data_IF_123156974685
#
_entry.id   IF_123156974685
#
_cell.length_a   1.000
_cell.length_b   1.000
_cell.length_c   1.000
_cell.angle_alpha   90.00
_cell.angle_beta   90.00
_cell.angle_gamma   90.00
#
_symmetry.space_group_name_H-M   'P 1'
#
loop_
_entity.id
_entity.type
_entity.pdbx_description
1 polymer ?
#
# COMPACT_ATOMS: atom_id res chain seq x y z
N UNK A 1 -7.01 -14.78 42.09
CA UNK A 1 -6.28 -13.71 42.05
C UNK A 1 -6.41 -12.19 41.95
N UNK A 2 -7.41 -12.03 41.00
CA UNK A 2 -7.58 -10.44 40.83
C UNK A 2 -8.60 -10.11 42.08
N UNK A 3 -9.77 -11.25 42.36
CA UNK A 3 -10.41 -10.95 43.13
C UNK A 3 -10.39 -11.16 44.88
N UNK A 4 -9.86 -12.01 45.13
CA UNK A 4 -8.67 -12.62 46.27
C UNK A 4 -7.72 -10.93 46.79
N UNK A 5 -6.90 -10.85 45.77
CA UNK A 5 -5.95 -9.38 46.25
C UNK A 5 -7.07 -8.31 46.17
N UNK A 6 -8.37 -8.22 45.56
CA UNK A 6 -9.00 -6.95 46.45
C UNK A 6 -9.62 -7.42 47.20
N UNK A 7 -10.09 -8.51 48.43
CA UNK A 7 -10.33 -8.62 49.30
C UNK A 7 -9.26 -8.68 50.36
N UNK A 8 -7.82 -8.73 49.94
CA UNK A 8 -6.83 -8.62 50.92
C UNK A 8 -6.60 -7.26 50.89
N UNK A 9 -6.29 -6.38 49.66
CA UNK A 9 -5.68 -5.14 49.60
C UNK A 9 -6.74 -4.66 48.79
N UNK A 10 -8.40 -3.77 49.66
CA UNK A 10 -9.10 -3.25 48.74
C UNK A 10 -8.97 -2.00 48.02
N UNK A 11 -8.36 -1.11 48.34
CA UNK A 11 -7.89 0.17 47.85
C UNK A 11 -6.65 -0.07 46.96
N UNK A 12 -5.70 -1.23 46.81
CA UNK A 12 -4.69 -1.34 46.26
C UNK A 12 -5.01 -0.95 44.50
N UNK A 13 -6.18 -1.40 44.04
CA UNK A 13 -6.32 -1.01 42.65
C UNK A 13 -6.54 0.51 42.38
N UNK A 14 -7.18 1.42 43.34
CA UNK A 14 -6.81 2.57 42.89
C UNK A 14 -6.02 3.82 43.71
N UNK A 15 -5.21 2.72 44.43
CA UNK A 15 -3.85 3.12 44.56
C UNK A 15 -2.70 3.17 43.49
N UNK A 16 -3.17 1.58 42.61
CA UNK A 16 -1.99 1.22 41.31
C UNK A 16 -2.55 2.69 40.40
N UNK A 17 -3.38 2.82 40.16
CA UNK A 17 -4.19 3.87 39.75
C UNK A 17 -3.57 5.10 39.62
N UNK A 18 -4.18 5.56 40.94
CA UNK A 18 -3.43 7.17 41.22
C UNK A 18 -1.98 7.24 40.98
N UNK A 19 -1.04 6.08 41.49
CA UNK A 19 0.48 6.49 41.36
C UNK A 19 0.83 6.47 40.03
N UNK A 20 -0.14 6.27 38.66
CA UNK A 20 0.39 6.28 37.35
C UNK A 20 0.00 7.85 36.80
N UNK A 21 0.73 8.62 35.90
CA UNK A 21 0.55 9.49 35.13
C UNK A 21 0.53 9.52 33.59
N UNK A 22 0.05 10.56 33.19
CA UNK A 22 -0.17 10.06 31.32
C UNK A 22 1.06 10.01 30.90
N UNK A 23 1.62 11.23 31.34
CA UNK A 23 3.33 11.05 30.95
C UNK A 23 3.94 10.10 31.14
N UNK A 24 3.89 9.24 32.03
CA UNK A 24 4.36 7.81 32.27
C UNK A 24 4.82 7.52 31.06
N UNK A 25 5.98 6.28 30.51
CA UNK A 25 6.56 5.91 29.41
C UNK A 25 4.77 4.48 29.35
N UNK A 26 4.36 4.57 28.14
CA UNK A 26 3.70 3.12 28.26
C UNK A 26 4.82 2.30 27.39
N UNK A 27 4.95 2.60 26.44
CA UNK A 27 5.43 1.69 24.83
C UNK A 27 6.91 2.34 24.45
N UNK A 28 7.96 1.02 24.24
CA UNK A 28 8.72 1.22 23.50
C UNK A 28 8.86 0.49 21.91
N UNK A 29 9.11 1.43 20.96
CA UNK A 29 8.63 0.90 19.54
C UNK A 29 10.14 0.82 19.44
N UNK A 30 10.56 -0.68 18.53
CA UNK A 30 11.82 -0.43 17.74
C UNK A 30 11.67 0.16 16.07
N UNK A 31 12.44 1.09 15.64
CA UNK A 31 12.78 1.48 14.46
C UNK A 31 13.91 1.38 14.02
N UNK A 32 13.28 0.96 12.14
CA UNK A 32 14.61 0.47 11.87
C UNK A 32 14.80 1.99 11.13
N UNK A 33 15.65 3.09 11.45
CA UNK A 33 15.69 4.36 10.95
C UNK A 33 17.00 4.14 9.79
N UNK A 34 17.50 4.86 8.81
CA UNK A 34 18.46 4.73 8.12
C UNK A 34 20.08 4.25 8.64
N UNK A 35 19.92 4.67 9.87
CA UNK A 35 21.12 3.76 10.48
C UNK A 35 21.07 2.34 11.15
N UNK A 36 21.82 1.45 10.52
CA UNK A 36 21.77 0.07 11.06
C UNK A 36 21.32 -0.22 12.29
N UNK A 37 21.43 0.70 13.10
CA UNK A 37 21.22 0.08 14.33
C UNK A 37 19.19 0.73 14.80
N UNK A 38 18.22 0.28 15.28
CA UNK A 38 17.33 0.20 15.99
C UNK A 38 17.22 0.99 16.83
N UNK A 39 16.24 2.26 16.48
CA UNK A 39 16.30 3.40 17.38
C UNK A 39 14.54 2.60 18.56
N UNK A 40 14.79 3.22 19.84
CA UNK A 40 14.10 2.57 20.56
C UNK A 40 12.57 3.99 20.95
N UNK A 41 11.56 4.19 20.07
CA UNK A 41 11.09 5.32 20.39
C UNK A 41 9.72 5.08 21.80
N UNK A 42 10.10 6.51 22.92
CA UNK A 42 9.43 6.32 23.59
C UNK A 42 7.87 7.40 23.57
N UNK A 43 7.36 6.23 24.12
CA UNK A 43 6.12 6.85 23.50
C UNK A 43 4.90 7.03 25.24
N UNK A 44 3.98 8.09 25.92
CA UNK A 44 3.53 7.64 26.92
C UNK A 44 1.99 7.52 26.91
N UNK A 45 1.49 7.07 28.30
CA UNK A 45 0.19 6.93 27.65
C UNK A 45 -0.68 8.04 27.32
N UNK A 46 -0.40 9.16 27.52
CA UNK A 46 -0.75 10.64 26.58
C UNK A 46 -0.45 11.07 25.11
N UNK A 47 0.62 10.65 24.67
CA UNK A 47 0.90 10.69 23.30
C UNK A 47 0.17 9.63 22.78
N UNK A 48 -0.25 8.37 22.94
CA UNK A 48 -1.51 7.29 22.43
C UNK A 48 -2.57 7.88 22.69
N UNK A 49 -3.03 8.15 23.87
CA UNK A 49 -4.84 8.28 23.90
C UNK A 49 -5.26 9.98 23.20
N UNK A 50 -3.75 10.74 23.06
CA UNK A 50 -4.26 12.11 22.73
C UNK A 50 -4.03 11.70 21.19
N UNK A 51 -3.54 10.84 20.32
CA UNK A 51 -3.97 10.23 18.89
C UNK A 51 -4.89 9.71 18.69
N UNK A 52 -5.45 8.64 19.46
CA UNK A 52 -6.36 7.90 19.76
C UNK A 52 -7.56 9.06 19.56
N UNK A 53 -7.75 9.73 20.43
CA UNK A 53 -8.67 11.04 20.49
C UNK A 53 -9.01 11.68 19.49
N UNK A 54 -7.97 12.34 19.04
CA UNK A 54 -7.69 13.26 17.76
C UNK A 54 -8.18 12.50 16.48
N UNK A 55 -7.86 10.85 16.47
CA UNK A 55 -8.16 10.17 14.93
C UNK A 55 -9.67 10.42 15.25
N UNK A 56 -10.65 9.43 16.76
CA UNK A 56 -11.80 8.92 16.77
C UNK A 56 -12.45 10.43 16.61
N UNK A 57 -12.28 11.94 16.74
CA UNK A 57 -13.19 13.53 16.46
C UNK A 57 -13.05 13.38 14.97
N UNK A 58 -12.15 12.37 13.80
CA UNK A 58 -12.58 12.74 12.70
C UNK A 58 -13.23 11.81 12.03
N UNK A 59 -13.06 10.59 12.69
CA UNK A 59 -13.79 9.05 12.34
C UNK A 59 -13.88 8.14 13.28
N UNK A 60 -15.27 8.68 14.32
CA UNK A 60 -16.53 8.05 15.52
C UNK A 60 -15.97 6.54 15.43
N UNK A 61 -15.61 6.48 16.33
CA UNK A 61 -15.47 4.25 16.63
C UNK A 61 -16.67 4.34 17.67
N UNK A 62 -17.66 2.85 17.66
CA UNK A 62 -18.23 3.20 18.77
C UNK A 62 -17.98 1.43 19.66
N UNK A 63 -18.56 1.35 20.64
CA UNK A 63 -18.51 0.49 21.48
C UNK A 63 -19.13 -0.75 20.69
N UNK A 64 -20.25 -0.86 19.95
CA UNK A 64 -20.86 -1.45 19.20
C UNK A 64 -19.71 -2.05 17.81
N UNK A 65 -18.47 -1.55 17.62
CA UNK A 65 -17.87 -1.72 16.75
C UNK A 65 -17.19 -3.02 17.39
N UNK A 66 -16.52 -3.72 15.45
CA UNK A 66 -15.56 -5.12 15.55
C UNK A 66 -14.18 -4.35 14.57
N UNK A 67 -13.36 -4.35 15.38
CA UNK A 67 -12.08 -3.47 14.48
C UNK A 67 -11.39 -5.62 14.58
N UNK A 68 -10.79 -5.59 13.43
CA UNK A 68 -9.62 -6.89 12.89
C UNK A 68 -8.53 -6.46 13.32
N UNK A 69 -8.15 -6.54 14.30
CA UNK A 69 -6.20 -6.77 14.62
C UNK A 69 -5.26 -7.78 14.07
N UNK A 70 -5.14 -7.42 12.51
CA UNK A 70 -3.89 -8.30 11.18
C UNK A 70 -2.74 -7.76 11.59
N UNK A 71 -2.41 -6.58 11.85
CA UNK A 71 -1.16 -5.45 12.38
C UNK A 71 -0.40 -6.33 12.93
N UNK A 72 0.68 -6.99 13.33
CA UNK A 72 1.77 -7.64 13.73
C UNK A 72 1.45 -6.37 15.19
N UNK A 73 1.20 -7.02 16.74
CA UNK A 73 1.20 -6.03 17.87
C UNK A 73 1.81 -4.98 18.29
N UNK A 74 3.47 -5.61 17.66
CA UNK A 74 4.95 -5.06 18.00
C UNK A 74 4.75 -3.78 16.97
N UNK A 75 3.88 -3.29 15.84
CA UNK A 75 3.82 -2.42 14.98
C UNK A 75 2.98 -1.13 15.64
N UNK A 76 3.28 -0.11 15.60
CA UNK A 76 2.24 1.51 16.10
C UNK A 76 1.23 1.53 15.87
N UNK A 77 0.84 0.77 14.40
CA UNK A 77 -0.15 1.07 13.28
C UNK A 77 -1.47 -0.11 14.19
N UNK A 78 -0.98 -0.93 14.65
CA UNK A 78 -1.87 -1.98 15.48
C UNK A 78 -2.16 -1.41 17.20
N UNK A 79 -1.10 -0.58 17.49
CA UNK A 79 -1.45 0.14 19.24
C UNK A 79 -2.01 1.10 18.80
N UNK A 80 -1.85 2.18 17.69
CA UNK A 80 -2.94 3.16 17.69
C UNK A 80 -4.37 2.79 17.26
N UNK A 81 -4.81 1.55 16.86
CA UNK A 81 -6.08 1.30 16.75
C UNK A 81 -6.26 0.54 18.47
N UNK A 82 -5.75 -0.87 18.39
CA UNK A 82 -6.36 -1.64 19.45
C UNK A 82 -6.51 -0.97 21.66
N UNK A 83 -5.05 -0.29 21.10
CA UNK A 83 -4.64 0.14 22.55
C UNK A 83 -5.48 1.78 22.73
N UNK A 84 -5.01 2.71 21.77
CA UNK A 84 -4.99 4.13 21.82
C UNK A 84 -6.65 3.77 21.32
N UNK A 85 -7.09 3.89 20.23
CA UNK A 85 -8.71 4.11 20.19
C UNK A 85 -9.33 2.93 21.22
N UNK A 86 -9.17 1.38 20.99
CA UNK A 86 -9.83 0.65 22.10
C UNK A 86 -10.22 0.82 23.33
N UNK A 87 -9.12 0.85 23.65
CA UNK A 87 -9.21 1.11 25.40
C UNK A 87 -10.06 2.37 25.91
N UNK A 88 -10.32 3.15 24.65
CA UNK A 88 -11.24 4.36 25.15
C UNK A 88 -12.39 4.67 24.74
N UNK A 89 -12.89 3.39 23.77
CA UNK A 89 -14.47 3.18 22.95
C UNK A 89 -15.04 2.02 23.82
N UNK A 90 -14.14 0.88 24.04
CA UNK A 90 -14.31 -0.33 23.95
C UNK A 90 -14.78 -1.44 23.25
N UNK A 91 -14.23 -0.95 22.00
CA UNK A 91 -15.31 -1.46 20.50
C UNK A 91 -14.22 -3.32 20.64
N UNK A 92 -14.46 -4.10 20.18
CA UNK A 92 -14.29 -5.86 19.86
C UNK A 92 -12.97 -5.62 19.05
N UNK A 93 -11.99 -5.96 19.83
CA UNK A 93 -10.64 -6.50 19.08
C UNK A 93 -10.62 -7.69 18.27
N UNK A 94 -11.05 -8.07 17.31
CA UNK A 94 -10.62 -9.19 16.98
C UNK A 94 -9.50 -9.88 16.72
N UNK A 95 -9.00 -10.76 16.84
CA UNK A 95 -7.51 -11.38 15.91
C UNK A 95 -7.61 -12.60 15.50
N UNK A 96 -7.10 -12.73 14.20
CA UNK A 96 -6.95 -13.62 12.62
C UNK A 96 -6.12 -15.10 13.61
N UNK A 97 -6.70 -15.99 13.38
CA UNK A 97 -6.07 -17.20 13.90
C UNK A 97 -4.93 -17.15 13.54
N UNK A 98 -4.52 -16.96 12.00
CA UNK A 98 -3.26 -17.19 11.69
C UNK A 98 -3.23 -16.08 10.73
N UNK A 99 -1.27 -15.73 9.64
CA UNK A 99 -1.71 -14.97 8.58
C UNK A 99 -2.31 -15.19 6.89
N UNK A 100 -2.50 -16.76 7.28
CA UNK A 100 -3.26 -17.50 5.95
C UNK A 100 -4.42 -17.42 6.48
N UNK A 101 -5.03 -17.66 7.53
CA UNK A 101 -6.79 -17.24 7.35
C UNK A 101 -7.16 -15.76 7.54
N UNK A 102 -6.24 -14.95 7.67
CA UNK A 102 -7.02 -13.64 7.98
C UNK A 102 -8.06 -13.11 6.60
N UNK A 103 -7.98 -13.36 5.72
CA UNK A 103 -8.91 -12.70 4.64
C UNK A 103 -10.21 -13.66 5.35
N UNK A 104 -10.36 -14.57 5.34
CA UNK A 104 -11.67 -15.50 5.88
C UNK A 104 -12.29 -15.22 7.06
N UNK A 105 -11.34 -14.60 7.99
CA UNK A 105 -11.68 -14.37 9.50
C UNK A 105 -12.08 -13.04 9.42
N UNK A 106 -11.47 -11.85 8.33
CA UNK A 106 -12.04 -10.63 8.17
C UNK A 106 -13.39 -10.54 7.48
N UNK A 107 -13.68 -11.93 6.79
CA UNK A 107 -15.09 -11.60 5.93
C UNK A 107 -15.94 -12.68 7.38
N UNK A 108 -15.64 -13.53 8.43
CA UNK A 108 -16.52 -14.03 9.02
C UNK A 108 -16.89 -13.23 10.38
N UNK A 109 -16.13 -11.90 10.36
CA UNK A 109 -15.83 -11.22 11.62
C UNK A 109 -16.84 -9.83 10.64
N UNK A 110 -16.54 -9.42 9.70
CA UNK A 110 -17.17 -8.17 8.76
C UNK A 110 -17.13 -6.75 9.74
N UNK A 111 -16.03 -6.44 9.69
CA UNK A 111 -15.51 -5.61 10.55
C UNK A 111 -16.30 -4.33 10.18
N UNK A 112 -16.00 -3.34 10.89
CA UNK A 112 -16.91 -1.48 11.35
C UNK A 112 -15.66 -0.70 10.82
N UNK A 113 -14.53 -1.08 11.37
CA UNK A 113 -13.00 -0.31 11.07
C UNK A 113 -11.62 -1.34 10.85
N UNK A 114 -11.23 -1.02 9.68
CA UNK A 114 -10.25 -1.49 9.45
C UNK A 114 -8.76 -0.83 8.78
N UNK A 115 -7.74 -1.31 9.37
CA UNK A 115 -6.66 -0.64 9.43
C UNK A 115 -5.99 -2.03 8.57
N UNK A 116 -4.93 -1.63 7.18
CA UNK A 116 -4.28 -2.65 6.47
C UNK A 116 -3.31 -2.17 6.08
N UNK A 117 -2.31 -2.59 5.52
CA UNK A 117 -1.03 -1.98 4.88
C UNK A 117 -1.55 -2.02 3.63
N UNK A 118 -1.13 -1.53 2.30
CA UNK A 118 -1.48 -1.27 0.76
C UNK A 118 -1.51 -2.77 0.10
N UNK A 119 -0.66 -3.78 0.42
CA UNK A 119 -0.87 -4.79 0.40
C UNK A 119 -1.95 -5.89 0.26
N UNK A 120 -2.56 -5.58 1.13
CA UNK A 120 -3.83 -6.78 1.74
C UNK A 120 -4.75 -6.47 0.87
N UNK A 121 -5.23 -4.71 0.91
CA UNK A 121 -5.74 -3.75 -0.60
C UNK A 121 -5.52 -4.75 -1.91
N UNK A 122 -4.07 -4.51 -1.80
CA UNK A 122 -3.98 -4.77 -3.58
C UNK A 122 -4.04 -6.54 -3.57
N UNK A 123 -4.11 -7.51 -2.68
CA UNK A 123 -4.13 -8.61 -2.54
C UNK A 123 -6.05 -8.85 -2.85
N UNK A 124 -6.75 -8.10 -2.32
CA UNK A 124 -8.15 -8.33 -2.46
C UNK A 124 -8.90 -7.95 -3.73
N UNK A 125 -8.00 -7.13 -4.40
CA UNK A 125 -8.48 -6.48 -5.62
C UNK A 125 -7.56 -7.81 -6.48
N UNK A 126 -6.27 -8.26 -6.69
CA UNK A 126 -6.26 -9.29 -7.10
C UNK A 126 -6.97 -10.88 -7.24
N UNK A 127 -7.88 -10.98 -6.03
CA UNK A 127 -8.32 -12.12 -5.90
C UNK A 127 -9.68 -11.47 -6.63
N UNK A 128 -10.40 -10.52 -6.61
CA UNK A 128 -11.34 -10.47 -7.18
C UNK A 128 -11.03 -10.40 -9.02
N UNK A 129 -10.32 -9.58 -9.16
CA UNK A 129 -9.32 -9.53 -10.71
C UNK A 129 -9.89 -11.59 -11.33
N UNK A 130 -8.58 -12.35 -10.56
CA UNK A 130 -8.89 -13.78 -10.77
C UNK A 130 -10.10 -14.44 -10.81
N UNK A 131 -10.81 -14.35 -9.78
CA UNK A 131 -11.83 -14.75 -10.02
C UNK A 131 -13.15 -13.33 -10.88
N UNK A 132 -12.89 -13.05 -11.52
CA UNK A 132 -13.54 -12.21 -12.55
C UNK A 132 -13.10 -13.38 -13.80
N UNK A 133 -11.30 -13.60 -14.34
CA UNK A 133 -11.14 -14.14 -15.39
C UNK A 133 -11.69 -15.56 -15.11
N UNK A 134 -12.00 -16.17 -13.70
CA UNK A 134 -12.93 -17.83 -14.36
C UNK A 134 -14.52 -17.22 -14.29
N UNK A 135 -15.01 -16.23 -14.17
CA UNK A 135 -16.25 -16.00 -14.34
C UNK A 135 -16.59 -16.56 -15.63
N UNK A 136 -18.49 -16.91 -15.24
CA UNK A 136 -18.84 -17.33 -16.86
C UNK A 136 -19.21 -15.78 -17.44
N UNK A 137 -19.69 -15.78 -18.88
CA UNK A 137 -20.06 -14.54 -19.84
C UNK A 137 -20.72 -13.60 -19.54
N UNK A 138 -21.92 -14.38 -18.74
CA UNK A 138 -22.91 -13.33 -17.87
C UNK A 138 -22.57 -12.51 -16.82
N UNK A 139 -21.69 -13.07 -15.82
CA UNK A 139 -20.93 -12.66 -14.66
C UNK A 139 -20.07 -11.88 -15.08
N UNK A 140 -18.82 -11.79 -16.00
CA UNK A 140 -18.24 -11.50 -16.46
C UNK A 140 -18.84 -9.96 -16.76
N UNK A 141 -19.76 -9.82 -18.03
CA UNK A 141 -20.64 -8.91 -18.26
C UNK A 141 -21.38 -7.89 -17.29
N UNK A 142 -21.67 -8.43 -16.59
CA UNK A 142 -22.53 -8.04 -15.27
C UNK A 142 -21.36 -7.07 -14.74
N UNK A 143 -20.24 -7.81 -14.03
CA UNK A 143 -18.84 -7.32 -13.24
C UNK A 143 -18.42 -6.34 -13.91
N UNK A 144 -18.14 -6.15 -15.40
CA UNK A 144 -18.18 -4.69 -16.43
C UNK A 144 -19.15 -3.60 -16.52
N UNK A 145 -19.89 -4.23 -16.42
CA UNK A 145 -21.18 -2.56 -16.53
C UNK A 145 -21.46 -2.53 -14.87
N UNK A 146 -21.39 -2.90 -13.92
CA UNK A 146 -21.62 -2.61 -12.65
C UNK A 146 -19.96 -1.92 -12.04
N UNK A 147 -18.55 -2.05 -12.88
CA UNK A 147 -17.63 -1.74 -12.42
C UNK A 147 -17.54 -0.23 -13.26
N UNK A 148 -17.93 -0.40 -14.27
CA UNK A 148 -17.91 1.02 -15.19
C UNK A 148 -18.81 1.70 -14.32
N UNK A 149 -19.97 1.41 -14.26
CA UNK A 149 -20.63 2.95 -13.23
C UNK A 149 -19.80 3.00 -12.09
N UNK A 150 -19.95 1.64 -11.06
CA UNK A 150 -19.12 2.08 -9.83
C UNK A 150 -17.81 3.02 -9.83
N UNK A 151 -17.08 3.05 -10.80
CA UNK A 151 -15.71 4.28 -11.55
C UNK A 151 -16.20 5.61 -11.54
N UNK A 152 -17.22 5.55 -12.70
CA UNK A 152 -17.95 6.53 -12.83
C UNK A 152 -18.64 7.63 -11.71
N UNK A 153 -19.22 7.10 -10.58
CA UNK A 153 -19.79 7.78 -10.06
C UNK A 153 -18.51 8.08 -8.75
N UNK A 154 -17.36 6.99 -8.60
CA UNK A 154 -16.70 7.50 -7.92
C UNK A 154 -15.84 8.59 -8.31
N UNK A 155 -15.56 8.85 -9.90
CA UNK A 155 -15.11 9.56 -10.30
C UNK A 155 -15.62 10.97 -9.76
N UNK A 156 -16.80 10.87 -10.06
CA UNK A 156 -18.08 11.96 -9.91
C UNK A 156 -18.19 12.35 -8.07
N UNK A 157 -17.79 11.65 -7.20
CA UNK A 157 -17.37 11.91 -5.70
C UNK A 157 -15.76 12.59 -5.75
N UNK A 158 -15.15 12.03 -6.54
CA UNK A 158 -13.88 12.68 -6.54
C UNK A 158 -13.50 14.01 -6.39
N UNK A 159 -14.31 14.26 -7.88
CA UNK A 159 -15.05 15.63 -8.46
C UNK A 159 -15.53 16.63 -7.32
N UNK A 160 -15.79 16.11 -6.52
CA UNK A 160 -17.03 16.70 -5.98
C UNK A 160 -18.10 17.02 -6.42
N UNK A 161 -18.25 16.53 -7.73
CA UNK A 161 -19.65 16.86 -8.60
C UNK A 161 -20.68 15.94 -7.82
N UNK A 162 -21.98 16.75 -8.12
CA UNK A 162 -23.55 16.11 -7.86
C UNK A 162 -23.52 14.64 -8.93
N UNK A 163 -24.01 13.36 -8.50
CA UNK A 163 -24.67 12.34 -8.64
C UNK A 163 -25.73 12.53 -9.86
N UNK A 164 -25.74 12.68 -10.82
CA UNK A 164 -27.26 12.93 -11.17
C UNK A 164 -27.95 11.39 -11.09
N UNK A 165 -28.97 11.86 -11.45
CA UNK A 165 -30.51 10.76 -10.75
C UNK A 165 -30.10 9.26 -11.39
N UNK A 166 -30.18 9.13 -12.60
CA UNK A 166 -29.77 8.00 -13.49
C UNK A 166 -28.24 7.50 -13.07
N UNK A 167 -27.15 7.90 -13.11
CA UNK A 167 -26.20 7.29 -12.46
C UNK A 167 -26.14 7.26 -10.76
N UNK A 168 -27.43 7.42 -10.09
CA UNK A 168 -27.81 7.24 -8.76
C UNK A 168 -28.65 5.40 -8.80
N UNK A 169 -29.57 5.62 -9.71
CA UNK A 169 -30.36 4.71 -10.19
C UNK A 169 -29.00 3.78 -10.28
N UNK A 170 -28.64 3.82 -11.79
CA UNK A 170 -27.47 2.87 -12.22
C UNK A 170 -26.40 2.14 -11.03
N UNK A 171 -25.85 2.89 -10.12
CA UNK A 171 -25.34 2.59 -8.95
C UNK A 171 -26.21 1.64 -8.10
N UNK A 172 -27.16 1.87 -7.65
CA UNK A 172 -28.30 1.36 -6.85
C UNK A 172 -28.18 -0.06 -7.15
N UNK A 173 -28.38 -0.28 -8.63
CA UNK A 173 -28.61 -1.55 -8.99
C UNK A 173 -27.33 -2.55 -9.33
N UNK A 174 -26.26 -1.75 -9.70
CA UNK A 174 -24.87 -2.14 -9.85
C UNK A 174 -24.57 -2.96 -8.24
N UNK A 175 -24.61 -1.68 -7.45
CA UNK A 175 -24.31 -1.93 -5.76
C UNK A 175 -25.32 -3.44 -5.57
N UNK A 176 -26.55 -3.38 -5.65
CA UNK A 176 -27.47 -5.20 -5.63
C UNK A 176 -27.25 -6.03 -6.43
N UNK A 177 -27.07 -5.98 -7.45
CA UNK A 177 -26.81 -7.24 -8.30
C UNK A 177 -25.41 -7.58 -8.17
N UNK A 178 -24.13 -6.83 -7.75
CA UNK A 178 -22.62 -7.43 -8.20
C UNK A 178 -22.59 -6.77 -6.88
N UNK A 179 -21.93 -5.18 -6.60
CA UNK A 179 -20.62 -4.79 -5.64
C UNK A 179 -21.12 -5.01 -4.35
N UNK A 180 -22.74 -5.88 -4.01
CA UNK A 180 -22.81 -6.18 -2.19
C UNK A 180 -22.09 -7.48 -2.38
N UNK A 181 -22.42 -8.06 -2.95
CA UNK A 181 -22.18 -9.75 -2.68
C UNK A 181 -20.44 -9.53 -2.52
N UNK A 182 -19.83 -8.39 -3.73
CA UNK A 182 -18.44 -8.37 -3.98
C UNK A 182 -17.41 -7.78 -2.79
N UNK A 183 -18.35 -6.73 -2.08
CA UNK A 183 -17.66 -5.96 -0.79
C UNK A 183 -18.19 -7.17 0.98
N UNK A 184 -18.79 -8.44 0.06
CA UNK A 184 -19.47 -9.32 1.48
C UNK A 184 -18.47 -10.26 1.19
N UNK A 185 -17.92 -10.73 0.49
CA UNK A 185 -17.26 -12.06 -0.43
C UNK A 185 -16.11 -11.19 0.69
N UNK A 186 -15.50 -10.17 0.24
CA UNK A 186 -13.99 -9.31 0.85
C UNK A 186 -14.30 -9.08 2.42
N UNK A 187 -14.48 -9.29 3.01
CA UNK A 187 -15.52 -9.03 4.53
C UNK A 187 -15.76 -7.29 4.57
N UNK A 188 -15.99 -6.68 3.45
CA UNK A 188 -16.11 -4.97 3.55
C UNK A 188 -17.63 -4.83 3.54
N UNK A 189 -18.41 -5.44 3.81
CA UNK A 189 -19.72 -5.20 4.47
C UNK A 189 -20.28 -4.03 4.74
N UNK A 190 -19.51 -4.05 6.13
CA UNK A 190 -20.16 -3.38 7.18
C UNK A 190 -19.08 -2.37 7.38
N UNK A 191 -18.10 -2.30 6.89
CA UNK A 191 -16.60 -1.21 7.23
C UNK A 191 -17.51 0.16 6.58
N UNK A 192 -17.41 0.80 7.49
CA UNK A 192 -17.63 2.20 7.21
C UNK A 192 -16.51 2.97 7.24
N UNK A 193 -15.20 2.60 7.71
CA UNK A 193 -13.66 3.43 7.29
C UNK A 193 -12.75 2.37 7.50
N UNK A 194 -11.88 2.26 6.18
CA UNK A 194 -10.73 1.72 5.73
C UNK A 194 -9.71 2.04 6.27
N UNK A 195 -9.05 1.80 6.67
CA UNK A 195 -7.49 2.83 6.60
C UNK A 195 -6.06 2.01 5.68
N UNK A 196 -5.71 2.88 5.33
CA UNK A 196 -4.23 1.95 4.39
C UNK A 196 -3.24 3.67 4.76
N UNK A 197 -2.15 2.86 5.31
CA UNK A 197 -0.75 3.77 5.27
C UNK A 197 0.50 2.59 5.62
N UNK A 198 1.81 3.44 5.77
CA UNK A 198 3.37 2.90 5.82
C UNK A 198 4.27 2.47 4.39
N UNK A 199 3.01 2.90 3.46
CA UNK A 199 3.60 2.75 2.04
C UNK A 199 2.78 3.67 0.91
N UNK A 200 2.66 4.04 -0.06
CA UNK A 200 1.88 4.36 -0.76
C UNK A 200 1.05 3.43 -1.67
N UNK A 201 -0.22 3.49 -1.68
CA UNK A 201 -0.90 2.43 -2.82
C UNK A 201 -1.45 3.33 -4.32
N UNK A 202 -1.15 2.19 -4.92
CA UNK A 202 -1.62 2.32 -6.39
C UNK A 202 -2.67 3.26 -6.37
N UNK A 203 -3.26 4.42 -7.45
CA UNK A 203 -4.58 5.31 -7.74
C UNK A 203 -5.38 4.31 -8.18
N UNK A 204 -5.21 2.97 -8.80
CA UNK A 204 -5.70 2.14 -9.16
C UNK A 204 -6.48 1.54 -8.11
N UNK A 205 -6.50 1.22 -7.71
CA UNK A 205 -6.53 -0.04 -6.13
C UNK A 205 -7.34 1.35 -5.49
N UNK A 206 -7.13 1.88 -4.92
CA UNK A 206 -7.89 3.00 -4.30
C UNK A 206 -9.18 3.40 -5.05
N UNK A 207 -9.32 3.72 -6.40
CA UNK A 207 -9.83 3.89 -7.14
C UNK A 207 -11.47 2.13 -7.39
N UNK A 208 -10.74 1.74 -7.00
CA UNK A 208 -11.58 -0.03 -6.88
C UNK A 208 -12.40 0.10 -5.79
N UNK A 209 -11.70 0.08 -4.75
CA UNK A 209 -12.32 -0.09 -3.44
C UNK A 209 -13.22 1.45 -3.21
N UNK A 210 -13.23 2.45 -3.69
CA UNK A 210 -14.01 3.37 -3.84
C UNK A 210 -15.43 3.16 -4.88
N UNK A 211 -15.30 2.42 -5.79
CA UNK A 211 -16.19 2.34 -7.21
C UNK A 211 -16.92 1.33 -6.30
N UNK A 212 -16.52 0.07 -5.65
CA UNK A 212 -17.37 -0.69 -4.57
C UNK A 212 -17.87 0.37 -3.48
N UNK A 213 -17.65 1.41 -3.30
CA UNK A 213 -18.50 2.09 -1.98
C UNK A 213 -17.92 2.06 -0.57
N UNK A 214 -16.80 1.32 -0.75
CA UNK A 214 -15.84 1.24 0.88
C UNK A 214 -14.87 2.80 0.50
N UNK A 215 -15.40 2.95 1.53
CA UNK A 215 -14.75 4.10 2.53
C UNK A 215 -12.80 3.95 2.65
N UNK A 216 -12.31 3.71 1.57
CA UNK A 216 -11.04 3.39 2.01
C UNK A 216 -10.13 4.94 2.02
N UNK A 217 -9.28 4.97 3.07
CA UNK A 217 -8.39 6.60 3.45
C UNK A 217 -6.71 6.00 3.28
N UNK A 218 -6.35 6.63 3.05
CA UNK A 218 -5.02 7.17 3.27
C UNK A 218 -5.07 7.56 4.42
N UNK A 219 -3.53 7.12 5.19
CA UNK A 219 -3.01 8.28 6.02
C UNK A 219 -1.78 8.36 6.43
N UNK A 220 -1.07 9.11 7.45
CA UNK A 220 0.42 9.54 6.75
C UNK A 220 0.53 9.43 8.53
N UNK A 221 1.86 8.98 9.24
CA UNK A 221 2.41 9.06 10.41
C UNK A 221 3.48 8.29 10.73
N UNK A 222 3.80 7.97 12.09
CA UNK A 222 5.54 7.54 12.10
C UNK A 222 5.35 7.04 13.86
N UNK A 223 5.83 6.56 14.16
CA UNK A 223 6.03 5.86 15.41
C UNK A 223 6.28 6.80 15.71
N UNK A 224 7.10 7.66 15.80
CA UNK A 224 7.73 9.41 16.81
C UNK A 224 6.50 9.85 16.89
N UNK A 225 5.00 9.96 15.90
CA UNK A 225 4.04 10.69 16.13
C UNK A 225 2.88 9.89 16.89
N UNK A 226 3.16 8.45 17.75
CA UNK A 226 2.22 7.55 17.86
C UNK A 226 1.52 7.13 17.40
N UNK A 227 1.68 6.95 15.72
CA UNK A 227 0.53 6.55 14.75
C UNK A 227 0.47 7.60 13.67
N UNK A 228 -0.76 7.87 13.56
CA UNK A 228 -1.24 9.26 12.53
C UNK A 228 -1.33 10.17 13.12
N UNK A 229 -1.05 10.77 11.93
CA UNK A 229 -1.01 12.67 11.83
C UNK A 229 -1.69 13.55 11.01
N UNK A 230 -1.68 12.49 10.10
CA UNK A 230 -2.92 13.03 9.06
C UNK A 230 -3.76 11.70 8.46
N UNK A 231 -4.80 12.23 7.77
CA UNK A 231 -5.97 11.21 7.32
C UNK A 231 -6.97 11.78 6.25
N UNK A 232 -7.29 11.05 5.23
CA UNK A 232 -8.33 11.77 4.30
C UNK A 232 -9.37 11.88 5.02
N UNK A 233 -10.25 12.64 4.35
CA UNK A 233 -11.96 13.11 5.48
C UNK A 233 -12.71 12.15 4.12
N UNK A 234 -13.88 11.62 5.19
CA UNK A 234 -15.38 11.88 4.47
C UNK A 234 -15.48 12.33 3.34
N UNK A 235 -15.70 11.94 1.95
CA UNK A 235 -15.91 12.85 1.05
C UNK A 235 -14.94 13.89 0.48
N UNK A 236 -13.87 13.52 1.23
CA UNK A 236 -12.84 14.68 0.70
C UNK A 236 -11.37 13.76 0.73
N UNK A 237 -10.96 13.30 -0.64
CA UNK A 237 -10.47 12.17 -1.01
C UNK A 237 -9.61 12.47 -2.30
N UNK A 238 -8.47 12.83 -2.14
CA UNK A 238 -7.28 12.85 -3.80
C UNK A 238 -6.34 11.68 -3.19
N UNK A 239 -6.24 11.41 -3.99
CA UNK A 239 -5.65 10.05 -4.31
C UNK A 239 -4.06 10.24 -4.35
N UNK A 240 -3.58 10.77 -4.71
CA UNK A 240 -2.25 12.20 -4.58
C UNK A 240 -2.00 12.49 -3.39
N UNK A 241 -2.68 12.26 -2.40
CA UNK A 241 -2.35 12.52 -1.17
C UNK A 241 -2.85 11.82 -0.04
N UNK A 242 -2.38 12.66 1.19
CA UNK A 242 -2.63 11.33 2.88
C UNK A 242 -3.82 12.18 3.32
N UNK A 243 -3.93 13.35 3.08
CA UNK A 243 -5.07 13.78 3.49
C UNK A 243 -4.67 15.01 4.53
N UNK A 244 -5.98 15.86 5.52
CA UNK A 244 -6.02 16.53 6.24
C UNK A 244 -5.22 16.38 7.52
N UNK A 245 -4.55 17.41 8.45
CA UNK A 245 -3.56 16.77 9.99
C UNK A 245 -5.34 16.45 10.76
N UNK A 246 -5.07 15.41 11.62
CA UNK A 246 -6.00 15.30 12.78
C UNK A 246 -5.89 16.34 13.62
N UNK A 247 -7.34 16.74 14.28
CA UNK A 247 -7.26 17.60 15.73
C UNK A 247 -6.13 17.48 16.53
N UNK A 248 -5.59 18.53 16.74
CA UNK A 248 -4.40 19.00 18.01
C UNK A 248 -3.20 18.79 17.09
N UNK A 249 -2.95 18.49 15.98
CA UNK A 249 -1.58 17.96 15.17
C UNK A 249 -1.73 19.65 14.17
N UNK A 250 -0.21 20.11 13.93
CA UNK A 250 0.41 20.90 13.13
C UNK A 250 1.05 20.46 12.32
N UNK A 251 0.84 20.49 11.12
CA UNK A 251 2.12 20.13 10.24
C UNK A 251 2.36 21.51 9.00
N UNK A 252 3.74 21.75 9.22
CA UNK A 252 4.56 22.83 8.52
C UNK A 252 5.35 21.95 7.06
N UNK A 253 6.20 22.38 6.26
CA UNK A 253 6.93 22.04 5.20
C UNK A 253 8.03 23.09 5.10
N UNK A 254 9.11 22.62 5.85
CA UNK A 254 10.63 23.98 5.97
C UNK A 254 11.34 23.98 4.36
N UNK A 255 11.83 24.87 4.19
CA UNK A 255 12.51 25.59 3.03
C UNK A 255 12.90 24.36 2.17
N UNK A 256 13.56 22.90 2.69
CA UNK A 256 14.24 21.37 1.93
C UNK A 256 13.14 21.12 1.79
N UNK A 257 11.67 21.23 1.97
CA UNK A 257 10.56 20.43 1.62
C UNK A 257 10.64 19.39 2.68
N UNK A 258 11.12 19.44 4.28
CA UNK A 258 11.16 18.32 5.06
C UNK A 258 9.42 18.13 5.58
N UNK A 259 8.52 17.62 6.00
CA UNK A 259 7.20 17.36 6.68
C UNK A 259 7.63 17.38 8.17
N UNK A 260 7.50 18.68 8.86
CA UNK A 260 7.56 18.79 10.29
C UNK A 260 6.07 18.67 11.20
N UNK A 261 6.09 17.91 12.53
CA UNK A 261 4.76 17.95 12.73
C UNK A 261 4.96 18.35 13.85
N UNK A 262 4.24 18.96 14.76
CA UNK A 262 3.71 19.20 16.12
C UNK A 262 2.04 18.95 16.79
N UNK A 263 2.31 18.03 17.65
CA UNK A 263 1.36 17.44 18.30
C UNK A 263 1.32 16.81 19.83
N UNK A 264 0.41 16.32 20.71
CA UNK A 264 0.61 15.80 21.77
C UNK A 264 1.08 14.21 21.78
N UNK A 265 0.67 13.89 20.54
CA UNK A 265 1.17 12.69 20.28
C UNK A 265 2.29 12.48 19.78
N UNK A 266 3.33 13.44 19.59
CA UNK A 266 4.74 13.38 19.30
C UNK A 266 5.66 12.72 21.01
N UNK A 267 6.12 11.55 20.23
CA UNK A 267 7.02 10.62 21.65
C UNK A 267 7.82 11.56 22.35
N UNK A 268 8.37 10.97 23.54
CA UNK A 268 9.51 11.78 24.50
C UNK A 268 10.41 12.14 24.12
N UNK A 269 10.90 10.96 23.11
CA UNK A 269 12.37 11.13 22.55
C UNK A 269 12.84 9.25 22.17
N UNK A 270 14.00 9.20 22.08
CA UNK A 270 14.37 7.64 21.91
C UNK A 270 15.47 7.45 22.80
N UNK A 271 15.13 5.96 23.69
CA UNK A 271 15.83 5.60 24.52
C UNK A 271 17.02 5.36 24.76
N UNK A 272 17.93 6.13 25.70
CA UNK A 272 18.98 6.41 25.54
C UNK A 272 19.70 6.74 25.07
N UNK A 273 18.73 7.49 23.82
CA UNK A 273 19.99 8.17 23.05
C UNK A 273 19.64 9.71 22.65
N UNK A 274 19.42 10.44 23.82
CA UNK A 274 19.85 12.17 23.60
C UNK A 274 19.67 12.92 22.57
N UNK A 275 21.01 12.43 21.40
CA UNK A 275 21.91 12.64 20.42
C UNK A 275 20.44 13.01 19.12
N UNK A 276 20.45 11.69 18.78
CA UNK A 276 18.85 11.50 17.87
C UNK A 276 17.68 12.01 18.17
N UNK A 277 17.33 12.19 19.42
CA UNK A 277 16.41 12.45 20.10
C UNK A 277 16.46 14.28 19.68
N UNK A 278 17.68 14.90 20.10
CA UNK A 278 17.51 15.90 19.99
C UNK A 278 17.66 16.62 18.09
N UNK A 279 18.00 15.39 17.57
CA UNK A 279 18.02 15.48 16.43
C UNK A 279 16.36 15.75 15.64
N UNK A 280 15.82 14.47 16.31
CA UNK A 280 14.84 14.45 15.88
C UNK A 280 13.28 15.38 16.22
N UNK A 281 13.35 16.33 17.65
CA UNK A 281 12.60 17.31 18.03
C UNK A 281 13.40 17.91 18.16
N UNK A 282 13.23 19.71 17.57
CA UNK A 282 13.59 20.72 17.48
C UNK A 282 12.95 21.45 17.77
N UNK A 283 12.80 22.53 18.45
CA UNK A 283 11.52 23.96 18.65
C UNK A 283 10.54 23.24 19.35
N UNK A 284 10.01 22.40 19.54
CA UNK A 284 8.77 20.90 19.85
C UNK A 284 7.74 21.15 18.35
N UNK A 285 8.85 21.03 17.59
CA UNK A 285 8.63 20.08 16.40
C UNK A 285 9.46 18.71 16.17
N UNK A 286 8.44 17.57 15.85
CA UNK A 286 8.89 16.34 15.25
C UNK A 286 9.56 16.71 13.55
N UNK A 287 10.74 16.44 12.94
CA UNK A 287 11.56 16.01 12.09
C UNK A 287 11.09 14.69 11.78
N UNK A 288 10.36 14.57 10.45
CA UNK A 288 10.29 13.65 9.99
C UNK A 288 11.04 12.72 9.54
N UNK A 289 11.95 13.69 8.79
CA UNK A 289 13.14 12.97 7.71
C UNK A 289 12.32 12.80 5.90
N UNK A 290 10.72 12.93 6.09
CA UNK A 290 10.09 12.56 5.21
C UNK A 290 9.74 14.21 4.46
N UNK A 291 9.75 14.06 2.64
CA UNK A 291 9.65 14.79 2.10
C UNK A 291 8.00 15.24 1.80
N UNK A 292 7.20 16.78 1.54
CA UNK A 292 6.23 16.80 0.78
C UNK A 292 6.00 18.30 0.61
N UNK A 293 4.80 18.55 0.31
CA UNK A 293 3.76 19.90 -0.43
C UNK A 293 2.84 19.77 0.76
N UNK A 294 2.29 20.65 1.16
CA UNK A 294 0.65 21.01 1.05
C UNK A 294 -0.01 21.80 -0.09
N UNK A 295 -0.97 21.01 -0.42
CA UNK A 295 -1.86 21.90 -1.64
C UNK A 295 -2.65 22.69 -1.62
N UNK A 296 -3.24 23.28 -2.46
CA UNK A 296 -4.61 24.39 -2.37
C UNK A 296 -5.23 23.70 -1.86
N UNK A 297 -5.67 22.86 -1.48
CA UNK A 297 -7.14 22.36 -0.81
C UNK A 297 -6.53 22.28 0.63
N UNK A 298 -5.24 21.98 1.22
CA UNK A 298 -4.86 22.41 2.19
C UNK A 298 -4.11 20.49 2.75
N UNK A 299 -4.66 19.68 1.90
CA UNK A 299 -4.11 18.02 1.39
C UNK A 299 -2.30 17.95 1.83
N UNK A 300 -1.94 17.05 2.50
CA UNK A 300 -0.25 16.84 2.97
C UNK A 300 -0.55 15.66 1.26
N UNK A 301 0.55 15.78 0.64
CA UNK A 301 0.98 15.11 -0.68
C UNK A 301 2.48 14.74 0.20
N UNK A 302 2.98 13.46 0.39
CA UNK A 302 4.40 12.71 0.73
C UNK A 302 4.75 12.51 -0.18
N UNK A 303 6.41 12.68 -0.82
CA UNK A 303 6.90 12.17 -1.58
C UNK A 303 8.30 11.18 -0.65
N UNK A 304 7.68 10.06 -0.83
CA UNK A 304 8.50 8.98 0.10
C UNK A 304 9.48 9.90 -0.01
N UNK A 305 10.63 9.29 0.68
CA UNK A 305 12.13 9.72 1.00
C UNK A 305 12.56 9.98 -0.07
N UNK A 306 13.53 11.35 -0.40
CA UNK A 306 14.27 11.66 -1.14
C UNK A 306 15.29 10.85 -1.56
N UNK A 307 15.43 9.82 -1.13
CA UNK A 307 16.37 8.61 -2.44
C UNK A 307 15.91 7.75 -3.08
N UNK A 308 14.34 8.26 -3.49
CA UNK A 308 13.42 7.18 -4.09
C UNK A 308 12.17 7.66 -5.41
N UNK A 309 12.82 9.08 -5.28
CA UNK A 309 12.22 9.97 -6.41
C UNK A 309 14.02 9.87 -7.52
N UNK A 310 13.49 9.61 -9.15
CA UNK A 310 14.63 9.72 -9.76
C UNK A 310 14.16 10.88 -11.02
N UNK A 311 15.22 11.44 -11.55
CA UNK A 311 15.62 12.73 -12.21
C UNK A 311 15.39 11.65 -13.73
N UNK A 312 14.75 11.97 -14.82
CA UNK A 312 15.44 11.59 -16.07
C UNK A 312 16.12 12.84 -17.07
N UNK A 313 17.35 12.66 -17.59
CA UNK A 313 18.40 12.85 -18.37
C UNK A 313 17.72 14.76 -18.38
N UNK A 314 17.07 14.36 -18.88
CA UNK A 314 16.30 16.12 -18.84
C UNK A 314 15.60 17.04 -18.04
N UNK A 315 16.22 16.12 -16.63
CA UNK A 315 16.00 16.98 -15.34
C UNK A 315 14.22 16.56 -14.74
N UNK A 316 13.67 16.09 -15.37
CA UNK A 316 12.04 15.72 -15.08
C UNK A 316 12.15 14.64 -14.15
N UNK A 317 11.39 15.18 -12.82
CA UNK A 317 11.17 13.94 -11.69
C UNK A 317 10.42 12.42 -11.90
N UNK A 318 10.51 11.49 -11.63
CA UNK A 318 9.85 10.07 -11.49
C UNK A 318 10.07 9.42 -10.24
N UNK A 319 8.54 8.87 -10.13
CA UNK A 319 8.61 7.76 -9.38
C UNK A 319 8.58 6.10 -9.78
N UNK A 320 9.82 5.52 -9.75
CA UNK A 320 9.51 3.61 -9.97
C UNK A 320 8.72 3.29 -9.46
N UNK A 321 8.58 3.53 -8.21
CA UNK A 321 7.94 2.89 -7.06
C UNK A 321 6.50 3.25 -7.44
N UNK A 322 5.69 4.33 -7.75
CA UNK A 322 4.46 4.55 -7.64
C UNK A 322 4.42 4.42 -9.12
N UNK A 323 5.05 4.22 -10.31
CA UNK A 323 4.83 3.47 -11.70
C UNK A 323 4.91 1.50 -11.35
N UNK A 324 5.82 1.27 -10.74
CA UNK A 324 5.59 -0.48 -10.32
C UNK A 324 4.65 -0.67 -9.63
N UNK A 325 3.77 -0.62 -8.67
CA UNK A 325 2.68 0.00 -8.35
C UNK A 325 1.58 0.11 -8.97
N UNK A 326 1.49 0.98 -9.92
CA UNK A 326 0.26 0.84 -10.68
C UNK A 326 0.39 -0.02 -12.47
N UNK A 327 1.26 -0.73 -12.54
CA UNK A 327 1.50 -1.90 -13.94
C UNK A 327 1.16 -3.01 -12.77
N UNK A 328 1.66 -3.52 -11.56
CA UNK A 328 1.23 -4.34 -10.73
C UNK A 328 -0.32 -4.83 -10.30
N UNK A 329 -1.30 -3.08 -10.78
CA UNK A 329 -2.46 -3.30 -10.29
C UNK A 329 -3.17 -4.41 -11.77
N UNK A 330 -2.07 -4.26 -12.65
CA UNK A 330 -3.36 -5.64 -13.70
C UNK A 330 -2.75 -7.06 -13.15
N UNK A 331 -3.56 -8.11 -13.36
CA UNK A 331 -3.70 -9.03 -12.59
C UNK A 331 -2.61 -10.41 -13.15
N UNK A 332 -1.75 -9.97 -15.01
CA UNK A 332 -1.30 -10.37 -15.16
C UNK A 332 0.25 -10.57 -14.83
N UNK A 333 0.33 -9.23 -13.89
CA UNK A 333 2.04 -8.26 -14.32
C UNK A 333 1.84 -8.92 -12.74
N UNK A 334 3.07 -9.79 -12.36
CA UNK A 334 3.41 -10.36 -10.70
C UNK A 334 4.21 -9.02 -10.11
N UNK A 335 5.35 -8.76 -11.05
CA UNK A 335 6.62 -8.09 -10.55
C UNK A 335 6.81 -6.94 -11.33
N UNK A 336 7.55 -6.17 -11.66
CA UNK A 336 8.07 -4.59 -12.53
C UNK A 336 9.58 -4.38 -11.81
N UNK A 337 10.06 -3.96 -12.62
CA UNK A 337 11.10 -3.28 -12.64
C UNK A 337 11.37 -1.90 -13.81
N UNK A 338 11.19 -0.52 -12.85
CA UNK A 338 10.49 0.24 -13.95
C UNK A 338 12.10 1.16 -13.54
N UNK A 339 12.68 1.64 -14.95
CA UNK A 339 13.71 2.09 -15.08
C UNK A 339 13.91 3.43 -15.69
N UNK A 340 14.49 4.72 -15.48
CA UNK A 340 15.12 5.92 -16.60
C UNK A 340 15.97 6.75 -15.38
N UNK A 341 16.47 6.86 -14.22
CA UNK A 341 17.33 7.57 -13.16
C UNK A 341 18.48 7.94 -14.17
N UNK A 342 18.63 9.21 -14.58
CA UNK A 342 19.53 9.58 -15.76
C UNK A 342 19.26 9.03 -17.22
N UNK A 343 18.20 8.69 -17.53
CA UNK A 343 17.94 7.87 -18.84
C UNK A 343 17.18 9.10 -19.45
N UNK A 344 16.73 8.99 -21.50
CA UNK A 344 16.32 9.56 -21.74
C UNK A 344 14.65 9.58 -21.19
N UNK A 345 14.29 8.42 -21.50
CA UNK A 345 12.56 7.76 -20.64
C UNK A 345 12.66 6.89 -19.70
N UNK A 346 11.34 6.58 -19.81
CA UNK A 346 11.28 5.28 -18.56
C UNK A 346 10.72 4.24 -18.95
N UNK A 347 11.77 2.91 -18.91
CA UNK A 347 11.36 1.51 -19.41
C UNK A 347 11.22 0.87 -18.36
N UNK A 348 10.23 -0.39 -18.96
CA UNK A 348 9.89 -1.04 -17.64
C UNK A 348 10.71 -2.78 -18.31
N UNK A 349 10.92 -3.26 -16.99
CA UNK A 349 10.98 -5.12 -16.97
C UNK A 349 9.70 -5.86 -16.17
N UNK A 350 9.40 -6.45 -17.19
CA UNK A 350 8.18 -7.01 -16.40
C UNK A 350 7.81 -8.52 -16.03
N UNK A 351 7.73 -9.03 -14.98
CA UNK A 351 7.58 -10.43 -14.23
C UNK A 351 6.10 -10.68 -15.00
N UNK A 352 5.29 -11.71 -16.10
CA UNK A 352 3.97 -12.00 -15.69
C UNK A 352 3.97 -13.04 -14.59
N UNK A 353 2.22 -12.93 -13.99
CA UNK A 353 1.59 -13.77 -13.37
C UNK A 353 1.69 -14.98 -13.85
N UNK A 354 2.72 -15.82 -13.87
CA UNK A 354 2.45 -17.17 -14.37
C UNK A 354 0.98 -18.17 -14.61
N UNK A 355 0.92 -18.08 -12.87
CA UNK A 355 -0.94 -18.71 -12.72
C UNK A 355 -2.30 -18.23 -13.54
N UNK A 356 -2.05 -16.77 -13.54
CA UNK A 356 -3.06 -15.83 -14.08
C UNK A 356 -2.31 -15.76 -15.50
N UNK A 357 -1.85 -15.94 -16.27
CA UNK A 357 -1.28 -15.60 -17.63
C UNK A 357 -1.56 -17.00 -18.29
N UNK A 358 -0.80 -18.61 -17.13
CA UNK A 358 -1.41 -19.43 -17.93
C UNK A 358 -2.67 -20.18 -17.93
N UNK A 359 -3.20 -19.62 -17.13
CA UNK A 359 -4.52 -19.65 -17.25
C UNK A 359 -4.95 -18.95 -19.03
N UNK A 360 -5.41 -18.03 -18.42
CA UNK A 360 -5.67 -17.27 -19.76
C UNK A 360 -5.12 -17.40 -21.05
N UNK A 361 -3.65 -18.07 -21.06
CA UNK A 361 -3.37 -18.97 -22.54
C UNK A 361 -4.12 -19.95 -22.75
N UNK A 362 -4.33 -20.45 -21.37
CA UNK A 362 -5.27 -22.18 -21.70
C UNK A 362 -6.29 -22.10 -22.59
N UNK A 363 -7.01 -20.80 -21.78
CA UNK A 363 -8.60 -20.72 -21.96
C UNK A 363 -8.72 -20.49 -24.26
N UNK A 364 -7.44 -19.49 -23.84
CA UNK A 364 -6.76 -19.18 -26.26
C UNK A 364 -6.49 -20.53 -26.55
N UNK A 365 -6.03 -21.75 -25.67
CA UNK A 365 -6.06 -22.95 -26.59
C UNK A 365 -4.62 -22.70 -26.91
N UNK A 366 -3.24 -22.12 -26.24
CA UNK A 366 -1.76 -21.77 -26.70
C UNK A 366 -1.35 -22.62 -25.97
N UNK A 367 -0.21 -23.29 -27.21
CA UNK A 367 0.42 -24.43 -26.39
C UNK A 367 1.79 -23.59 -25.54
N UNK A 368 2.24 -23.71 -24.29
CA UNK A 368 3.40 -23.80 -23.53
C UNK A 368 3.71 -24.93 -22.54
N UNK A 369 5.11 -25.21 -22.54
CA UNK A 369 5.46 -25.99 -21.45
C UNK A 369 5.79 -25.40 -20.22
N UNK A 370 6.20 -24.32 -20.53
CA UNK A 370 7.07 -23.41 -19.11
C UNK A 370 7.00 -21.92 -19.06
N UNK A 371 7.48 -21.35 -18.28
CA UNK A 371 6.89 -19.59 -17.55
C UNK A 371 7.77 -19.10 -18.90
N UNK A 372 9.05 -19.48 -18.79
CA UNK A 372 10.29 -19.17 -19.92
C UNK A 372 9.30 -18.78 -21.34
N UNK A 373 9.06 -19.97 -21.98
CA UNK A 373 8.17 -19.96 -23.40
C UNK A 373 6.76 -19.56 -23.05
N UNK A 374 5.96 -18.84 -21.89
CA UNK A 374 4.80 -18.20 -22.25
C UNK A 374 5.37 -17.10 -21.99
N UNK A 375 5.93 -16.49 -20.80
CA UNK A 375 6.34 -15.27 -21.00
C UNK A 375 6.84 -14.30 -22.28
N UNK A 376 7.46 -15.13 -23.07
CA UNK A 376 8.03 -14.65 -24.67
C UNK A 376 7.13 -15.10 -25.51
N UNK A 377 5.95 -15.46 -25.54
CA UNK A 377 4.82 -15.72 -26.48
C UNK A 377 4.55 -14.33 -27.15
N UNK A 378 4.39 -14.05 -28.13
CA UNK A 378 4.07 -12.67 -28.93
C UNK A 378 2.80 -12.10 -28.29
N UNK A 379 1.77 -13.01 -28.30
CA UNK A 379 0.24 -12.95 -27.76
C UNK A 379 0.35 -12.44 -25.95
N UNK A 380 1.49 -12.94 -25.06
CA UNK A 380 1.43 -12.50 -24.29
C UNK A 380 2.36 -11.04 -23.83
N UNK A 381 3.18 -10.66 -25.02
CA UNK A 381 3.12 -9.41 -25.12
C UNK A 381 2.45 -8.60 -25.29
N UNK A 382 1.32 -8.68 -26.39
CA UNK A 382 0.55 -8.10 -26.72
C UNK A 382 -0.39 -7.98 -25.28
N UNK A 383 -0.62 -8.39 -24.45
CA UNK A 383 -1.40 -8.72 -23.52
C UNK A 383 -0.89 -7.78 -22.29
N UNK A 384 0.51 -7.93 -22.23
CA UNK A 384 0.89 -7.11 -21.30
C UNK A 384 1.18 -6.01 -21.96
N UNK A 385 1.38 -5.27 -23.19
CA UNK A 385 1.47 -4.37 -23.88
C UNK A 385 0.35 -3.21 -23.06
N UNK A 386 -1.20 -3.80 -23.76
CA UNK A 386 -1.99 -3.54 -23.56
C UNK A 386 -2.35 -3.24 -21.67
N UNK A 387 -1.98 -3.80 -20.52
CA UNK A 387 -2.00 -3.20 -19.59
C UNK A 387 -1.05 -1.94 -19.56
N UNK A 388 0.30 -2.18 -20.09
CA UNK A 388 1.39 -0.65 -19.72
C UNK A 388 0.22 0.33 -20.35
N UNK A 389 -0.56 0.07 -21.67
CA UNK A 389 -0.93 1.64 -22.16
C UNK A 389 -2.07 1.85 -21.44
N UNK A 390 -2.97 0.76 -20.81
CA UNK A 390 -3.91 1.74 -19.45
C UNK A 390 -3.33 2.15 -18.48
N UNK A 391 -2.13 1.78 -17.69
CA UNK A 391 -1.75 2.49 -16.74
C UNK A 391 -0.84 3.68 -17.08
N UNK A 392 -0.46 3.92 -18.50
CA UNK A 392 -0.19 4.98 -19.31
C UNK A 392 -0.90 6.13 -19.14
N UNK A 393 -2.12 5.44 -19.36
CA UNK A 393 -3.50 6.67 -19.76
C UNK A 393 -3.31 8.34 -19.31
N UNK A 394 -3.48 7.60 -17.75
CA UNK A 394 -3.11 8.94 -16.82
C UNK A 394 -2.26 9.55 -16.42
N UNK A 395 -0.74 9.32 -16.83
CA UNK A 395 0.31 9.68 -16.56
C UNK A 395 0.71 10.76 -17.22
N UNK A 396 1.81 12.02 -17.42
CA UNK A 396 2.00 12.45 -17.97
C UNK A 396 3.25 11.72 -18.80
N UNK A 397 3.38 12.96 -19.70
CA UNK A 397 4.30 12.04 -21.26
C UNK A 397 5.47 11.64 -20.48
N UNK A 398 5.86 12.08 -19.94
CA UNK A 398 7.63 11.64 -19.22
C UNK A 398 7.26 10.85 -18.22
N UNK A 399 6.58 10.56 -17.62
CA UNK A 399 6.20 9.57 -17.01
C UNK A 399 5.79 8.36 -17.08
N UNK A 400 5.48 8.35 -18.65
CA UNK A 400 4.91 6.90 -19.52
C UNK A 400 6.19 5.72 -19.34
N UNK A 401 5.62 4.75 -19.49
CA UNK A 401 7.04 3.68 -19.70
C UNK A 401 6.60 3.50 -21.28
N UNK A 402 7.98 4.00 -21.91
CA UNK A 402 8.20 4.04 -23.34
C UNK A 402 8.88 2.72 -24.06
N UNK A 403 9.56 1.90 -23.41
CA UNK A 403 9.93 0.49 -23.65
C UNK A 403 9.76 -0.47 -22.54
N UNK A 404 9.24 -1.93 -22.76
CA UNK A 404 9.38 -2.48 -22.24
C UNK A 404 9.88 -4.13 -22.46
N UNK A 405 9.79 -5.02 -21.74
CA UNK A 405 10.27 -6.53 -21.81
C UNK A 405 9.81 -7.21 -21.22
N UNK A 406 9.47 -9.02 -21.11
CA UNK A 406 9.07 -9.40 -20.10
C UNK A 406 10.21 -10.57 -19.84
N UNK A 407 10.24 -10.51 -18.40
CA UNK A 407 11.80 -10.66 -17.90
C UNK A 407 11.60 -12.57 -18.41
N UNK A 408 12.06 -13.58 -18.42
CA UNK A 408 12.37 -14.79 -19.18
C UNK A 408 12.04 -15.95 -17.70
N UNK A 409 12.34 -15.17 -16.55
CA UNK A 409 12.04 -15.75 -15.15
C UNK A 409 11.39 -14.80 -14.15
N UNK A 410 10.18 -15.13 -13.01
CA UNK A 410 10.42 -14.53 -11.90
C UNK A 410 11.48 -14.07 -11.33
N UNK A 411 11.30 -12.92 -10.51
CA UNK A 411 11.89 -12.19 -9.35
C UNK A 411 12.01 -13.16 -8.16
N UNK A 412 13.09 -13.10 -7.70
CA UNK A 412 13.20 -14.62 -6.48
C UNK A 412 14.12 -13.61 -5.40
N UNK A 413 13.90 -13.73 -3.87
CA UNK A 413 14.61 -13.50 -2.58
C UNK A 413 15.67 -14.30 -2.87
N UNK A 414 15.70 -15.76 -3.24
CA UNK A 414 16.73 -16.54 -3.01
C UNK A 414 18.19 -16.10 -3.97
N UNK A 415 18.04 -15.67 -5.31
CA UNK A 415 18.61 -15.05 -6.22
C UNK A 415 19.14 -13.52 -5.96
N UNK A 416 19.25 -12.90 -4.59
CA UNK A 416 19.05 -11.54 -3.92
C UNK A 416 18.26 -10.50 -4.77
N UNK A 417 17.58 -10.67 -5.70
CA UNK A 417 17.06 -9.61 -6.31
C UNK A 417 15.98 -9.45 -5.58
N UNK A 418 15.47 -9.86 -4.67
CA UNK A 418 14.22 -9.15 -3.96
C UNK A 418 14.75 -9.92 -2.17
N UNK A 419 13.99 -8.77 -1.28
CA UNK A 419 14.27 -8.74 0.01
C UNK A 419 13.35 -9.78 0.47
N UNK A 420 13.24 -10.64 1.63
CA UNK A 420 12.73 -11.35 2.71
C UNK A 420 11.27 -10.62 2.20
N UNK A 421 11.15 -9.68 2.38
CA UNK A 421 9.70 -8.54 2.27
C UNK A 421 9.44 -8.70 0.77
N UNK A 422 9.89 -9.05 -0.11
CA UNK A 422 9.62 -9.06 -1.63
C UNK A 422 9.63 -7.49 -2.31
N UNK A 423 10.81 -6.59 -1.67
CA UNK A 423 11.33 -5.66 -2.45
C UNK A 423 12.26 -5.44 -2.99
N UNK A 424 12.34 -4.91 -4.30
CA UNK A 424 13.39 -5.02 -5.39
C UNK A 424 14.72 -4.23 -5.39
N UNK A 425 15.77 -4.92 -5.16
CA UNK A 425 17.19 -4.82 -4.73
C UNK A 425 17.71 -4.23 -6.15
N UNK A 426 17.25 -3.00 -6.03
CA UNK A 426 17.09 -2.37 -7.36
C UNK A 426 19.26 -2.05 -8.55
N UNK A 427 20.02 -1.90 -7.19
CA UNK A 427 21.33 -2.00 -7.55
C UNK A 427 21.67 -3.33 -8.22
N UNK A 428 21.40 -4.21 -7.12
CA UNK A 428 21.68 -5.97 -7.66
C UNK A 428 21.12 -6.27 -8.98
N UNK A 429 19.52 -5.79 -9.17
CA UNK A 429 19.17 -6.26 -10.48
C UNK A 429 19.57 -5.77 -11.76
N UNK A 430 20.23 -4.34 -11.37
CA UNK A 430 20.77 -3.30 -12.42
C UNK A 430 22.37 -4.18 -12.70
N UNK A 431 22.66 -4.24 -11.86
CA UNK A 431 23.81 -4.99 -12.34
C UNK A 431 24.18 -6.33 -13.41
N UNK A 432 22.82 -7.16 -12.39
CA UNK A 432 23.05 -9.03 -12.83
C UNK A 432 22.36 -8.89 -14.07
N UNK A 433 21.25 -8.01 -14.68
CA UNK A 433 20.04 -7.47 -16.18
C UNK A 433 20.68 -6.74 -17.06
N UNK A 434 22.38 -6.12 -16.70
CA UNK A 434 22.93 -5.22 -17.73
C UNK A 434 22.61 -5.29 -18.96
N UNK A 435 22.52 -6.21 -20.08
CA UNK A 435 22.10 -6.48 -20.99
C UNK A 435 20.85 -6.08 -21.40
N UNK A 436 20.41 -6.24 -20.63
CA UNK A 436 18.90 -5.98 -20.73
C UNK A 436 18.40 -4.48 -20.56
N UNK A 437 19.10 -4.37 -19.51
CA UNK A 437 18.97 -2.82 -19.71
C UNK A 437 19.43 -2.21 -20.72
N UNK A 438 21.12 -2.32 -21.07
CA UNK A 438 21.39 -1.26 -22.14
C UNK A 438 20.72 -1.78 -23.35
N UNK A 439 19.85 -2.80 -23.55
CA UNK A 439 19.11 -3.29 -25.00
C UNK A 439 17.60 -2.77 -24.76
N UNK A 440 17.07 -2.21 -23.42
CA UNK A 440 16.35 -1.32 -23.68
C UNK A 440 16.39 0.51 -24.01
N UNK A 441 17.82 0.66 -24.09
CA UNK A 441 18.29 1.56 -24.56
C UNK A 441 19.10 2.02 -25.91
N UNK A 442 18.77 0.90 -26.83
CA UNK A 442 19.68 0.61 -27.62
C UNK A 442 18.47 0.32 -28.93
N UNK A 443 18.72 0.91 -30.07
CA UNK A 443 18.00 0.64 -31.12
C UNK A 443 17.18 -1.22 -31.18
N UNK A 444 18.00 -1.93 -30.45
CA UNK A 444 17.92 -3.25 -30.79
C UNK A 444 16.05 -3.88 -30.34
N UNK A 445 15.54 -4.60 -30.97
CA UNK A 445 14.43 -5.03 -30.55
C UNK A 445 14.00 -6.34 -29.85
N UNK A 446 15.32 -7.34 -30.13
CA UNK A 446 15.56 -8.30 -29.33
C UNK A 446 16.89 -8.73 -28.17
N UNK A 447 16.63 -9.20 -27.13
CA UNK A 447 17.77 -9.47 -26.38
C UNK A 447 17.63 -11.00 -26.41
N UNK A 448 18.84 -11.25 -26.75
CA UNK A 448 19.67 -12.96 -26.01
C UNK A 448 20.55 -12.57 -25.19
N UNK A 449 19.26 -13.92 -24.20
CA UNK A 449 19.97 -14.25 -22.75
C UNK A 449 20.52 -15.54 -23.31
N UNK A 450 21.53 -16.01 -22.32
CA UNK A 450 22.62 -17.38 -22.63
C UNK A 450 22.75 -16.87 -20.99
N UNK A 451 21.97 -17.95 -20.45
CA UNK A 451 22.58 -17.81 -18.95
C UNK A 451 22.41 -18.87 -17.93
N UNK A 452 23.20 -19.51 -16.81
CA UNK A 452 23.04 -20.41 -16.56
C UNK A 452 22.68 -19.92 -14.82
N UNK A 453 21.38 -20.32 -14.57
CA UNK A 453 20.63 -20.33 -13.19
C UNK A 453 21.01 -21.36 -12.04
N UNK A 454 21.14 -20.77 -10.96
CA UNK A 454 21.65 -22.39 -9.71
C UNK A 454 20.94 -22.38 -8.98
N UNK A 455 19.67 -23.39 -9.05
CA UNK A 455 18.35 -23.46 -8.09
C UNK A 455 19.46 -23.89 -6.56
N UNK A 456 18.24 -24.08 -5.71
CA UNK A 456 18.70 -24.01 -4.22
C UNK A 456 19.21 -25.15 -4.18
N UNK A 457 18.69 -26.34 -4.56
CA UNK A 457 19.06 -27.94 -4.60
C UNK A 457 20.45 -28.13 -5.50
N UNK A 458 20.96 -27.46 -5.58
CA UNK A 458 22.53 -27.05 -6.64
C UNK A 458 22.88 -27.42 -8.25
N UNK A 459 21.16 -27.56 -8.52
CA UNK A 459 20.47 -28.10 -10.12
C UNK A 459 21.02 -26.82 -10.59
N UNK A 460 21.71 -26.93 -11.64
CA UNK A 460 22.09 -26.07 -13.12
C UNK A 460 21.27 -26.02 -14.10
N UNK A 461 20.17 -25.01 -14.05
CA UNK A 461 20.14 -25.51 -15.51
C UNK A 461 20.42 -23.67 -16.36
N UNK A 462 20.54 -23.95 -17.49
CA UNK A 462 20.72 -23.50 -18.33
C UNK A 462 19.80 -22.60 -19.14
N UNK A 463 19.55 -21.21 -19.54
CA UNK A 463 18.38 -20.71 -19.66
C UNK A 463 19.26 -20.39 -20.96
N UNK A 464 18.50 -19.87 -22.18
CA UNK A 464 18.62 -19.67 -23.49
C UNK A 464 17.36 -19.12 -24.35
N UNK A 465 17.04 -18.09 -24.33
CA UNK A 465 15.87 -17.14 -24.99
C UNK A 465 16.39 -16.05 -25.39
N UNK A 466 15.37 -15.70 -26.24
CA UNK A 466 15.10 -14.40 -26.82
C UNK A 466 14.20 -14.28 -26.18
N UNK A 467 14.60 -12.33 -25.82
CA UNK A 467 13.56 -11.76 -25.09
C UNK A 467 13.16 -10.34 -26.04
N UNK A 468 11.72 -10.23 -26.38
CA UNK A 468 11.36 -9.14 -27.13
C UNK A 468 11.46 -7.65 -26.51
N UNK A 469 11.79 -6.63 -27.18
CA UNK A 469 12.08 -5.39 -26.50
C UNK A 469 10.56 -4.77 -27.33
N UNK A 470 9.65 -4.09 -26.95
CA UNK A 470 8.54 -3.49 -27.46
C UNK A 470 8.62 -2.00 -27.17
N UNK A 471 8.49 -1.18 -28.26
CA UNK A 471 8.18 0.46 -27.82
C UNK A 471 7.04 0.67 -27.48
N UNK A 472 6.50 0.91 -26.58
CA UNK A 472 4.73 1.40 -26.21
C UNK A 472 4.56 2.84 -27.40
N UNK A 473 3.69 3.00 -28.46
CA UNK A 473 2.99 4.00 -29.12
C UNK A 473 1.89 4.55 -28.79
#
# INVERSE_FOLDING_TARGET
LGRELEREKPELFEQLIQRGHGDDTALLFYTSGTTSLPKGALLSHHNMLSMGQSLMSVDPCFPTDDYVSYLPFAWIGEQMMSISCGLQIGYTLNFPESQETAQENIRDIGPHVMFAPPRMYEQMTRTVQVKYLDATWLKRTMYNLASRIGYHVADLKFQKKPIPPLWRFLAWFAYITVQKKLKDHLGLSRVRNAYTGGAAMGPDHFRFFHAMGVNLKQIYGQTEVAGISVVHRNGDIKFDTVGLPIPGTEIRITEEGEIITRSASVFKGYYKNPEATAKAIRNGWLHSDDKGFIDDDGHLVVFDRTKDVFTLRDGKLFSPQYLETRLKFSPYIKDSWVIGDKKPFITAVLCIDYAVVGKWADERKMNYTNYQELSQKPEVYDLIEKQIRQANKDLPEAARVYRFTNLYKEFDADDDELTRTRKLRRAFVEKRYKEILDALYSDVDTVHIDTTIKYEDGRQSHVITDMTIRTIR
#
